data_IF_994436465373
#
_entry.id   IF_994436465373
#
_cell.length_a   1.000
_cell.length_b   1.000
_cell.length_c   1.000
_cell.angle_alpha   90.00
_cell.angle_beta   90.00
_cell.angle_gamma   90.00
#
_symmetry.space_group_name_H-M   'P 1'
#
loop_
_entity.id
_entity.type
_entity.pdbx_description
1 polymer ?
#
# COMPACT_ATOMS: atom_id res chain seq x y z
N UNK A 1 -9.99 -34.36 -28.31
CA UNK A 1 -10.46 -33.17 -27.98
C UNK A 1 -11.09 -32.15 -28.82
N UNK A 2 -9.68 -30.99 -29.69
CA UNK A 2 -10.56 -30.19 -31.25
C UNK A 2 -11.04 -31.13 -32.00
N UNK A 3 -10.57 -32.13 -31.98
CA UNK A 3 -11.33 -33.06 -33.17
C UNK A 3 -12.95 -33.28 -33.15
N UNK A 4 -13.02 -33.61 -31.54
CA UNK A 4 -14.00 -33.86 -30.98
C UNK A 4 -15.22 -32.59 -30.72
N UNK A 5 -14.88 -31.32 -30.48
CA UNK A 5 -15.10 -30.54 -30.04
C UNK A 5 -15.06 -29.38 -31.20
N UNK A 6 -14.96 -29.56 -32.36
CA UNK A 6 -14.51 -28.33 -33.16
C UNK A 6 -13.85 -27.23 -32.85
N UNK A 7 -14.49 -25.99 -33.56
CA UNK A 7 -14.04 -24.93 -33.34
C UNK A 7 -14.61 -23.75 -32.43
N UNK A 8 -13.92 -23.77 -31.12
CA UNK A 8 -14.10 -22.90 -30.13
C UNK A 8 -13.53 -22.03 -30.05
N UNK A 9 -13.15 -20.60 -29.08
CA UNK A 9 -12.81 -19.82 -28.71
C UNK A 9 -11.98 -20.23 -27.52
N UNK A 10 -10.57 -19.41 -27.06
CA UNK A 10 -9.76 -19.93 -26.06
C UNK A 10 -10.23 -19.64 -24.82
N UNK A 11 -11.71 -18.91 -24.27
CA UNK A 11 -12.04 -18.76 -23.25
C UNK A 11 -12.64 -20.16 -22.64
N UNK A 12 -13.08 -20.80 -23.62
CA UNK A 12 -13.93 -21.84 -23.81
C UNK A 12 -12.94 -23.14 -23.63
N UNK A 13 -12.34 -23.19 -24.44
CA UNK A 13 -10.96 -24.12 -24.34
C UNK A 13 -10.58 -24.45 -23.08
N UNK A 14 -10.03 -23.02 -22.58
CA UNK A 14 -9.13 -23.19 -21.01
C UNK A 14 -10.45 -23.92 -19.67
N UNK A 15 -12.14 -23.15 -20.22
CA UNK A 15 -12.53 -23.92 -18.88
C UNK A 15 -12.66 -25.17 -19.29
N UNK A 16 -12.82 -25.92 -20.26
CA UNK A 16 -13.00 -27.39 -21.01
C UNK A 16 -11.47 -28.13 -20.54
N UNK A 17 -10.39 -27.51 -20.71
CA UNK A 17 -8.94 -27.80 -20.23
C UNK A 17 -8.75 -27.95 -18.44
N UNK A 18 -9.15 -27.05 -17.89
CA UNK A 18 -9.66 -26.92 -16.10
C UNK A 18 -11.18 -27.83 -15.98
N UNK A 19 -12.13 -28.01 -16.42
CA UNK A 19 -12.59 -29.31 -16.02
C UNK A 19 -12.70 -30.33 -16.10
N UNK A 20 -12.09 -30.72 -17.15
CA UNK A 20 -11.57 -32.10 -17.39
C UNK A 20 -9.83 -32.60 -16.44
N UNK A 21 -9.00 -31.88 -16.24
CA UNK A 21 -7.74 -31.61 -15.47
C UNK A 21 -7.36 -31.13 -14.53
N UNK A 22 -8.36 -30.11 -14.32
CA UNK A 22 -8.12 -29.57 -13.01
C UNK A 22 -8.51 -30.55 -11.81
N UNK A 23 -7.51 -31.51 -11.21
CA UNK A 23 -7.79 -32.36 -10.12
C UNK A 23 -8.03 -31.24 -8.52
N UNK A 24 -8.45 -31.56 -7.75
CA UNK A 24 -8.76 -31.07 -6.42
C UNK A 24 -7.58 -30.06 -5.80
N UNK A 25 -6.57 -31.06 -5.81
CA UNK A 25 -5.12 -30.54 -5.46
C UNK A 25 -4.76 -29.14 -6.20
N UNK A 26 -5.09 -29.58 -7.38
CA UNK A 26 -4.67 -28.01 -8.46
C UNK A 26 -5.60 -26.82 -7.98
N UNK A 27 -7.15 -27.09 -7.55
CA UNK A 27 -7.60 -26.23 -7.52
C UNK A 27 -7.15 -25.34 -5.74
N UNK A 28 -6.90 -26.29 -4.85
CA UNK A 28 -6.44 -26.09 -3.34
C UNK A 28 -5.08 -25.11 -3.78
N UNK A 29 -3.78 -25.85 -4.50
CA UNK A 29 -2.96 -25.17 -5.26
C UNK A 29 -3.30 -23.63 -5.46
N UNK A 30 -4.35 -23.89 -6.51
CA UNK A 30 -3.94 -22.42 -6.64
C UNK A 30 -4.93 -21.21 -5.57
N UNK A 31 -5.78 -21.62 -4.93
CA UNK A 31 -6.55 -21.19 -3.72
C UNK A 31 -5.66 -20.70 -2.88
N UNK A 32 -4.64 -21.87 -2.30
CA UNK A 32 -3.58 -21.50 -1.55
C UNK A 32 -2.55 -19.89 -2.30
N UNK A 33 -2.16 -20.43 -3.62
CA UNK A 33 -1.48 -19.33 -4.47
C UNK A 33 -1.50 -18.05 -4.38
N UNK A 34 -2.76 -18.08 -4.47
CA UNK A 34 -3.98 -16.53 -4.05
C UNK A 34 -3.96 -15.86 -3.00
N UNK A 35 -4.48 -17.06 -2.14
CA UNK A 35 -4.21 -16.10 -0.43
C UNK A 35 -2.97 -15.99 0.02
N UNK A 36 -1.55 -16.86 -0.23
CA UNK A 36 -0.87 -16.48 0.36
C UNK A 36 -0.18 -15.42 -0.37
N UNK A 37 -0.58 -14.70 -1.67
CA UNK A 37 0.16 -13.76 -2.38
C UNK A 37 -0.55 -12.52 -2.04
N UNK A 38 0.89 -11.88 -1.23
CA UNK A 38 0.40 -9.98 -0.71
C UNK A 38 1.05 -9.23 -1.79
N UNK A 39 0.51 -8.50 -2.27
CA UNK A 39 1.33 -7.64 -3.18
C UNK A 39 2.30 -6.87 -2.20
N UNK A 40 4.11 -6.48 -3.14
CA UNK A 40 5.14 -5.97 -2.34
C UNK A 40 5.63 -5.31 -3.52
N UNK A 41 5.64 -3.73 -2.89
CA UNK A 41 6.39 -2.44 -4.28
C UNK A 41 7.76 -2.97 -4.57
N UNK A 42 8.29 -3.50 -3.87
CA UNK A 42 9.83 -3.73 -3.82
C UNK A 42 10.41 -5.00 -5.11
N UNK A 43 9.37 -5.86 -4.70
CA UNK A 43 9.47 -7.02 -5.15
C UNK A 43 8.62 -7.72 -6.69
N UNK A 44 7.76 -6.66 -6.47
CA UNK A 44 6.69 -6.76 -7.80
C UNK A 44 6.37 -5.90 -8.95
N UNK A 45 6.70 -6.24 -9.63
CA UNK A 45 5.68 -5.25 -10.73
C UNK A 45 3.89 -4.82 -11.12
N UNK A 46 2.96 -4.17 -10.37
CA UNK A 46 1.96 -4.27 -11.21
C UNK A 46 1.30 -4.34 -11.61
N UNK A 47 1.15 -4.23 -12.98
CA UNK A 47 1.24 -5.17 -13.79
C UNK A 47 0.80 -6.56 -14.41
N UNK A 48 2.52 -7.28 -13.70
CA UNK A 48 2.59 -8.41 -14.22
C UNK A 48 1.71 -9.23 -12.89
N UNK A 49 1.46 -8.68 -11.70
CA UNK A 49 1.62 -9.25 -10.72
C UNK A 49 -0.33 -9.66 -10.32
N UNK A 50 -0.89 -8.18 -10.65
CA UNK A 50 -2.25 -8.17 -11.15
C UNK A 50 -2.78 -9.12 -12.20
N UNK A 51 -2.16 -8.96 -13.15
CA UNK A 51 -2.52 -10.55 -14.26
C UNK A 51 -2.52 -11.91 -13.84
N UNK A 52 -1.06 -11.82 -12.93
CA UNK A 52 -1.22 -13.29 -12.18
C UNK A 52 -1.82 -13.51 -11.36
N UNK A 53 -2.53 -13.03 -10.86
CA UNK A 53 -3.41 -13.02 -9.83
C UNK A 53 -5.04 -13.14 -9.99
N UNK A 54 -5.37 -12.53 -11.42
CA UNK A 54 -6.46 -12.31 -11.93
C UNK A 54 -6.45 -14.18 -12.63
N UNK A 55 -5.36 -14.68 -13.30
CA UNK A 55 -5.22 -15.81 -14.27
C UNK A 55 -5.34 -16.51 -12.95
N UNK A 56 -5.04 -16.83 -12.07
CA UNK A 56 -5.02 -17.65 -10.49
C UNK A 56 -6.64 -17.25 -10.28
N UNK A 57 -7.46 -16.39 -10.14
CA UNK A 57 -8.85 -16.46 -9.59
C UNK A 57 -9.66 -16.91 -10.85
N UNK A 58 -9.37 -16.45 -12.08
CA UNK A 58 -10.43 -16.79 -13.31
C UNK A 58 -10.46 -18.36 -13.04
N UNK A 59 -9.93 -19.31 -12.68
CA UNK A 59 -10.31 -20.89 -13.59
C UNK A 59 -11.14 -21.11 -11.50
N UNK A 60 -10.86 -20.77 -10.66
CA UNK A 60 -11.54 -20.99 -9.86
C UNK A 60 -13.04 -20.66 -9.49
N UNK A 61 -13.17 -19.31 -10.43
CA UNK A 61 -14.51 -18.14 -10.01
C UNK A 61 -15.22 -18.07 -11.75
N UNK A 62 -15.13 -19.21 -12.43
CA UNK A 62 -16.17 -18.47 -13.69
C UNK A 62 -17.15 -17.99 -13.66
N UNK A 63 -18.35 -17.82 -12.89
CA UNK A 63 -19.34 -17.22 -12.82
C UNK A 63 -19.37 -15.64 -11.79
N UNK A 64 -18.23 -15.71 -11.55
CA UNK A 64 -17.68 -13.72 -10.94
C UNK A 64 -17.54 -12.95 -12.09
N UNK A 65 -17.91 -11.78 -11.52
CA UNK A 65 -17.80 -10.61 -12.37
C UNK A 65 -16.04 -9.97 -12.73
N UNK A 66 -15.68 -9.78 -13.89
CA UNK A 66 -14.41 -9.26 -13.86
C UNK A 66 -14.40 -8.13 -12.95
N UNK A 67 -15.19 -7.14 -12.33
CA UNK A 67 -15.00 -6.01 -11.43
C UNK A 67 -14.66 -6.76 -10.14
N UNK A 68 -15.53 -8.14 -9.21
CA UNK A 68 -15.87 -8.31 -8.64
C UNK A 68 -14.17 -9.44 -8.32
N UNK A 69 -13.95 -9.38 -9.50
CA UNK A 69 -12.48 -10.56 -9.24
C UNK A 69 -11.61 -9.34 -9.31
N UNK A 70 -11.66 -8.20 -9.80
CA UNK A 70 -10.51 -7.07 -9.67
C UNK A 70 -10.47 -6.57 -8.42
N UNK A 71 -11.53 -6.53 -8.02
CA UNK A 71 -11.73 -5.96 -6.13
C UNK A 71 -11.28 -7.16 -5.47
N UNK A 72 -11.49 -8.15 -5.45
CA UNK A 72 -10.35 -9.33 -4.54
C UNK A 72 -9.36 -8.96 -5.13
N UNK A 73 -8.62 -8.92 -5.91
CA UNK A 73 -7.44 -8.70 -6.20
C UNK A 73 -7.00 -7.27 -5.68
N UNK A 74 -7.72 -6.14 -5.54
CA UNK A 74 -7.52 -5.24 -4.81
C UNK A 74 -7.19 -5.16 -3.31
N UNK A 75 -7.75 -6.18 -2.85
CA UNK A 75 -7.81 -6.69 -1.22
C UNK A 75 -6.57 -6.98 -0.89
N UNK A 76 -6.06 -7.96 -1.82
CA UNK A 76 -4.89 -8.97 -0.99
C UNK A 76 -3.68 -7.68 -1.02
N UNK A 77 -3.79 -6.48 -2.13
CA UNK A 77 -3.27 -5.12 -1.80
C UNK A 77 -2.88 -4.52 -0.53
N UNK A 78 -3.66 -4.71 0.59
CA UNK A 78 -3.69 -4.29 1.80
C UNK A 78 -3.74 -3.00 2.28
N UNK A 79 -4.15 -2.43 3.86
CA UNK A 79 -3.34 -0.96 4.19
C UNK A 79 -3.47 0.19 3.12
N UNK A 80 -2.72 0.70 2.92
CA UNK A 80 -2.48 1.81 2.53
C UNK A 80 -2.65 2.19 1.24
N UNK A 81 -2.29 0.90 0.38
CA UNK A 81 -2.21 0.69 -1.19
C UNK A 81 -3.50 0.38 -1.36
N UNK A 82 -4.20 -0.31 -1.40
CA UNK A 82 -5.44 -0.33 -0.91
C UNK A 82 -6.89 0.51 -0.72
N UNK A 83 -6.43 1.58 0.03
CA UNK A 83 -7.37 2.46 0.15
C UNK A 83 -6.84 3.55 -0.83
N UNK A 84 -5.80 3.89 -1.67
CA UNK A 84 -5.10 4.75 -1.96
C UNK A 84 -5.70 4.12 -3.73
N UNK A 85 -5.66 3.15 -3.93
CA UNK A 85 -6.30 2.28 -4.90
C UNK A 85 -7.87 2.74 -5.36
N UNK A 86 -8.53 2.54 -4.02
CA UNK A 86 -10.35 2.35 -3.94
C UNK A 86 -10.40 4.22 -4.40
N UNK A 87 -9.89 4.96 -4.15
CA UNK A 87 -9.71 6.61 -4.10
C UNK A 87 -9.44 6.97 -5.17
N UNK A 88 -8.63 5.86 -6.10
CA UNK A 88 -8.08 6.81 -7.66
C UNK A 88 -9.59 5.97 -8.81
N UNK A 89 -10.00 4.79 -8.22
CA UNK A 89 -10.85 3.68 -9.15
C UNK A 89 -12.55 4.44 -8.70
N UNK A 90 -13.04 4.97 -9.17
CA UNK A 90 -14.30 5.23 -8.67
C UNK A 90 -15.23 4.22 -9.94
N UNK A 91 -16.43 3.48 -9.50
CA UNK A 91 -16.71 2.53 -10.50
C UNK A 91 -17.32 3.34 -11.20
N UNK A 92 -18.16 2.66 -12.75
CA UNK A 92 -17.13 2.04 -13.34
C UNK A 92 -15.46 1.93 -13.44
N UNK A 93 -14.93 1.27 -12.72
CA UNK A 93 -13.30 1.16 -13.34
C UNK A 93 -13.50 -0.39 -13.42
N UNK A 94 -12.05 0.05 -14.94
CA UNK A 94 -11.75 -1.26 -15.91
C UNK A 94 -10.36 -1.76 -14.74
N UNK A 95 -10.09 -3.13 -15.16
CA UNK A 95 -8.87 -3.81 -15.04
C UNK A 95 -7.63 -2.98 -15.19
N UNK A 96 -7.75 -2.59 -16.55
CA UNK A 96 -6.38 -1.04 -16.58
C UNK A 96 -6.65 0.30 -15.82
N UNK A 97 -7.19 0.23 -15.51
CA UNK A 97 -7.39 1.55 -14.32
C UNK A 97 -7.30 1.54 -13.03
N UNK A 98 -7.14 -0.24 -12.46
CA UNK A 98 -6.84 -0.61 -11.52
C UNK A 98 -5.28 -0.96 -11.54
N UNK A 99 -4.57 -1.33 -12.75
CA UNK A 99 -3.25 -1.74 -12.81
C UNK A 99 -2.53 -0.34 -13.15
N UNK A 100 -3.51 1.11 -13.91
CA UNK A 100 -2.80 2.14 -13.83
C UNK A 100 -2.57 2.83 -12.23
N UNK A 101 -3.89 2.94 -11.29
CA UNK A 101 -3.96 3.18 -10.47
C UNK A 101 -2.87 2.93 -9.86
N UNK A 102 -2.68 1.46 -9.40
CA UNK A 102 -1.57 0.41 -8.91
C UNK A 102 -0.32 1.34 -9.07
N UNK A 103 0.13 1.46 -10.34
CA UNK A 103 1.31 2.14 -10.52
C UNK A 103 1.71 3.11 -10.49
N UNK A 104 0.60 4.11 -10.58
CA UNK A 104 0.60 5.55 -9.95
C UNK A 104 1.00 6.26 -8.96
N UNK A 105 0.20 4.93 -7.97
CA UNK A 105 0.30 5.20 -6.23
C UNK A 105 1.83 4.94 -5.72
N UNK A 106 2.42 3.69 -6.62
CA UNK A 106 3.81 2.95 -6.23
C UNK A 106 4.58 3.86 -6.86
N UNK A 107 4.55 4.53 -7.82
CA UNK A 107 5.59 5.49 -8.33
C UNK A 107 5.52 6.78 -7.71
N UNK A 108 4.41 7.97 -7.62
CA UNK A 108 3.84 8.92 -7.07
C UNK A 108 4.25 8.93 -5.05
N UNK A 109 4.02 7.79 -4.61
CA UNK A 109 4.54 7.50 -3.61
C UNK A 109 5.12 6.66 -2.39
N UNK A 110 5.83 6.63 -1.66
CA UNK A 110 6.29 5.75 -0.98
C UNK A 110 5.89 4.64 -0.37
N UNK A 111 4.44 4.43 -0.46
CA UNK A 111 3.61 3.07 0.03
C UNK A 111 4.48 2.18 -0.34
N UNK A 112 4.60 1.17 0.36
CA UNK A 112 5.05 -0.39 0.54
C UNK A 112 6.20 -0.11 0.23
N UNK A 113 6.87 0.71 0.42
CA UNK A 113 8.75 0.48 0.35
C UNK A 113 9.00 0.87 1.94
N UNK A 114 10.11 -0.72 1.66
CA UNK A 114 10.56 -0.73 3.54
C UNK A 114 11.60 0.54 3.64
N UNK A 115 11.76 1.23 4.33
CA UNK A 115 13.21 1.92 4.54
C UNK A 115 14.06 0.93 4.86
N UNK A 116 14.91 0.89 3.37
CA UNK A 116 16.67 0.25 3.97
C UNK A 116 16.74 1.09 5.03
N UNK A 117 17.22 1.15 6.32
CA UNK A 117 18.13 1.96 6.83
C UNK A 117 19.43 1.43 6.17
N UNK A 118 19.83 1.85 5.24
CA UNK A 118 21.56 2.50 4.67
C UNK A 118 22.29 2.24 6.12
N UNK A 119 23.32 1.25 6.32
CA UNK A 119 24.36 1.51 7.51
C UNK A 119 24.67 3.05 7.01
N UNK A 120 24.91 4.20 7.60
CA UNK A 120 25.52 5.04 7.65
C UNK A 120 26.68 5.02 7.69
N UNK A 121 27.92 4.38 7.23
CA UNK A 121 29.03 4.11 6.97
C UNK A 121 29.40 5.45 7.65
N UNK A 122 29.17 4.64 9.04
CA UNK A 122 30.38 5.88 9.93
C UNK A 122 31.71 6.41 10.11
N UNK A 123 31.82 7.13 9.46
CA UNK A 123 33.47 8.27 9.43
C UNK A 123 33.15 8.37 10.65
N UNK A 124 34.48 7.53 10.97
CA UNK A 124 34.53 7.99 12.88
C UNK A 124 35.57 9.81 12.03
N UNK A 125 34.71 10.55 12.53
CA UNK A 125 34.93 12.04 12.70
C UNK A 125 35.49 11.92 14.18
N UNK A 126 36.63 12.15 14.04
CA UNK A 126 37.23 12.39 15.56
C UNK A 126 36.70 13.30 16.42
N UNK A 127 35.92 13.34 17.90
CA UNK A 127 35.51 14.19 17.93
C UNK A 127 36.61 15.40 19.13
N UNK A 128 36.62 16.42 18.55
CA UNK A 128 37.15 17.54 19.05
C UNK A 128 35.68 17.68 19.56
N UNK A 129 36.07 18.03 20.94
CA UNK A 129 35.17 18.78 21.68
C UNK A 129 34.22 20.03 21.61
N UNK A 130 33.02 20.05 20.73
CA UNK A 130 32.48 21.22 20.72
C UNK A 130 31.60 21.30 21.53
N UNK A 131 31.76 22.70 22.42
CA UNK A 131 30.95 23.23 23.40
C UNK A 131 29.54 23.15 23.06
N UNK A 132 28.59 22.40 23.73
CA UNK A 132 26.99 22.99 23.68
C UNK A 132 26.81 23.82 24.13
N UNK A 133 26.87 24.84 23.09
CA UNK A 133 25.96 26.40 22.63
C UNK A 133 24.43 26.14 23.02
N UNK A 134 24.03 25.28 24.00
CA UNK A 134 22.23 25.73 23.96
C UNK A 134 22.56 26.85 24.62
N UNK A 135 21.60 27.53 23.58
CA UNK A 135 21.28 29.04 23.55
C UNK A 135 20.27 29.09 24.51
N UNK A 136 20.29 29.83 25.86
CA UNK A 136 19.80 30.11 27.04
C UNK A 136 17.96 30.83 26.09
N UNK A 137 17.30 30.45 26.54
CA UNK A 137 15.90 31.23 26.32
C UNK A 137 15.70 32.35 26.95
N UNK A 138 15.45 33.76 26.11
CA UNK A 138 16.02 35.13 27.15
C UNK A 138 14.33 34.89 27.97
N UNK A 139 14.78 35.44 28.94
CA UNK A 139 13.60 35.56 29.86
C UNK A 139 12.90 36.67 29.78
N UNK A 140 11.65 36.78 29.72
CA UNK A 140 10.82 37.54 29.18
C UNK A 140 10.38 38.32 30.71
N UNK A 141 10.63 39.50 31.07
CA UNK A 141 9.63 40.37 31.73
C UNK A 141 8.59 40.59 31.22
N UNK A 142 7.06 40.60 31.88
CA UNK A 142 5.68 41.11 31.51
C UNK A 142 6.00 42.99 32.71
N UNK A 143 5.62 43.42 31.25
CA UNK A 143 5.64 44.77 31.44
C UNK A 143 4.39 45.14 32.35
N UNK A 144 3.21 44.68 32.82
CA UNK A 144 2.13 44.84 33.86
C UNK A 144 1.97 43.88 34.77
N UNK A 145 2.93 43.13 35.19
CA UNK A 145 2.49 42.68 36.58
C UNK A 145 4.86 42.20 37.23
N UNK A 146 5.89 42.60 36.51
CA UNK A 146 7.09 42.61 36.58
C UNK A 146 7.77 41.18 37.00
N UNK A 147 6.61 39.88 37.18
CA UNK A 147 6.82 38.68 36.79
C UNK A 147 7.80 38.06 35.52
N UNK A 148 8.88 37.60 35.85
CA UNK A 148 9.87 36.98 34.89
C UNK A 148 9.69 35.68 34.70
N UNK A 149 9.28 35.22 33.30
CA UNK A 149 9.23 33.69 32.98
C UNK A 149 9.91 33.83 31.40
N UNK A 150 10.19 32.34 31.26
CA UNK A 150 10.77 31.88 29.75
C UNK A 150 9.49 31.02 29.20
N UNK A 151 7.86 31.89 29.61
CA UNK A 151 6.78 30.94 28.54
C UNK A 151 5.83 32.34 28.87
N UNK A 152 5.69 32.42 27.68
CA UNK A 152 4.50 33.69 27.34
C UNK A 152 3.33 32.82 28.14
N UNK A 153 2.87 31.82 28.05
CA UNK A 153 1.44 31.26 28.63
C UNK A 153 1.43 31.64 30.34
N UNK A 154 2.29 31.90 31.01
CA UNK A 154 2.22 31.93 32.33
C UNK A 154 1.82 33.65 32.82
N UNK A 155 1.49 34.39 32.20
CA UNK A 155 0.71 35.59 32.47
C UNK A 155 -0.58 35.48 32.93
N UNK A 156 -1.61 34.81 33.83
CA UNK A 156 -2.73 34.75 34.01
C UNK A 156 -2.99 36.38 34.54
N UNK A 157 -4.30 36.75 34.32
CA UNK A 157 -4.28 38.38 35.02
C UNK A 157 -5.13 37.74 36.14
N UNK A 158 -4.81 38.34 37.37
CA UNK A 158 -5.45 38.31 38.48
C UNK A 158 -6.45 39.17 38.76
N UNK A 159 -8.05 38.93 37.95
CA UNK A 159 -8.93 39.68 37.91
C UNK A 159 -9.52 39.79 39.51
N UNK A 160 -9.53 40.79 40.47
CA UNK A 160 -10.28 40.97 41.55
C UNK A 160 -11.53 41.13 41.15
N UNK A 161 -12.27 40.61 41.41
CA UNK A 161 -13.96 40.81 41.91
C UNK A 161 -13.56 41.09 43.28
N UNK A 162 -14.78 42.48 42.96
CA UNK A 162 -15.13 43.21 44.35
C UNK A 162 -16.08 42.26 45.08
#
# INVERSE_FOLDING_TARGET
MRLDHGKHDWPWWKSEIITKWANNLWIFKMENAFESAIFSSEKDKPLTWFLKQKDRLSPLHPDMSESMMDMKIVRKCGGELQNAMKCRCVEPCSTKDYISAMADVITRTRIGKTWIRVPMESKMVSKTSREDKRAERPVLKCNRCEITSNMANTFTKKTNVN
#
